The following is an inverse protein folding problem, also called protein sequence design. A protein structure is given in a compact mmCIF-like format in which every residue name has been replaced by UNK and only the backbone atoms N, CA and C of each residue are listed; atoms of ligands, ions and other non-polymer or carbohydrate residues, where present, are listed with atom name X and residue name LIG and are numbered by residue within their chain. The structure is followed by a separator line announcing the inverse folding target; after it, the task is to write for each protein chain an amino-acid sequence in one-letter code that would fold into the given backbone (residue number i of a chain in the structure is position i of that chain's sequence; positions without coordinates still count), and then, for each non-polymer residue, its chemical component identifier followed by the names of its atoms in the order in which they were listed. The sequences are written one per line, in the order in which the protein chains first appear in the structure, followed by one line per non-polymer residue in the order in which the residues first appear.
data_IF_555294167399
#
_entry.id   IF_555294167399
#
_cell.length_a   1.000
_cell.length_b   1.000
_cell.length_c   1.000
_cell.angle_alpha   90.00
_cell.angle_beta   90.00
_cell.angle_gamma   90.00
#
_symmetry.space_group_name_H-M   'P 1'
#
loop_
_entity.id
_entity.type
_entity.pdbx_description
1 polymer ?
#
# COMPACT_ATOMS: atom_id res chain seq x y z
N UNK A 1 39.99 -45.40 39.71
CA UNK A 1 39.29 -46.22 40.86
C UNK A 1 37.22 -46.54 40.72
N UNK A 2 36.98 -47.77 40.64
CA UNK A 2 35.68 -47.94 40.77
C UNK A 2 34.51 -46.79 41.06
N UNK A 3 33.30 -47.49 40.12
CA UNK A 3 32.82 -48.38 39.27
C UNK A 3 31.03 -48.07 40.09
N UNK A 4 30.08 -48.39 38.94
CA UNK A 4 28.74 -48.94 39.07
C UNK A 4 28.19 -47.54 39.16
N UNK A 5 26.29 -47.66 38.68
CA UNK A 5 26.10 -48.53 37.36
C UNK A 5 24.36 -47.61 36.90
N UNK A 6 24.06 -47.99 36.00
CA UNK A 6 22.48 -47.61 35.65
C UNK A 6 22.20 -46.97 34.26
N UNK A 7 21.37 -48.64 33.92
CA UNK A 7 21.36 -48.44 32.21
C UNK A 7 20.21 -47.83 31.97
N UNK A 8 19.80 -47.45 30.59
CA UNK A 8 19.14 -46.37 30.42
C UNK A 8 16.89 -47.28 30.11
N UNK A 9 16.32 -46.58 30.25
CA UNK A 9 14.89 -46.96 29.61
C UNK A 9 14.61 -46.50 27.94
N UNK A 10 14.51 -47.69 28.19
CA UNK A 10 13.78 -48.07 25.99
C UNK A 10 11.88 -47.90 26.57
N UNK A 11 11.59 -46.95 25.52
CA UNK A 11 10.35 -47.31 25.52
C UNK A 11 10.31 -47.16 23.92
N UNK A 12 9.50 -48.45 23.34
CA UNK A 12 9.12 -48.54 22.37
C UNK A 12 7.98 -48.28 21.30
N UNK A 13 8.29 -47.78 20.17
CA UNK A 13 6.75 -47.23 19.38
C UNK A 13 5.59 -48.53 19.63
N UNK A 14 4.23 -47.90 20.30
CA UNK A 14 3.12 -48.60 19.92
C UNK A 14 2.30 -47.65 18.69
N UNK A 15 1.78 -47.82 17.56
CA UNK A 15 0.62 -47.31 17.00
C UNK A 15 -0.54 -47.22 17.53
N UNK A 16 -1.80 -46.38 17.42
CA UNK A 16 -2.80 -46.63 17.54
C UNK A 16 -3.60 -46.79 16.55
N UNK A 17 -4.47 -48.05 16.75
CA UNK A 17 -5.56 -48.66 14.98
C UNK A 17 -6.37 -47.33 15.15
N UNK A 18 -6.55 -47.09 13.42
CA UNK A 18 -7.66 -46.85 12.98
C UNK A 18 -9.31 -47.30 13.61
N UNK A 19 -10.12 -46.18 13.98
CA UNK A 19 -11.42 -46.83 14.17
C UNK A 19 -12.49 -46.36 13.65
N UNK A 20 -13.04 -46.79 12.58
CA UNK A 20 -14.00 -46.64 11.53
C UNK A 20 -15.27 -46.28 11.99
N UNK A 21 -15.90 -44.80 11.82
CA UNK A 21 -17.08 -44.44 12.26
C UNK A 21 -18.10 -44.56 11.24
N UNK A 22 -18.76 -45.19 10.79
CA UNK A 22 -20.00 -45.32 9.96
C UNK A 22 -20.75 -44.55 10.34
N UNK A 23 -21.82 -43.87 9.83
CA UNK A 23 -23.18 -43.17 10.41
C UNK A 23 -24.43 -44.49 10.13
N UNK A 24 -25.38 -43.81 11.43
CA UNK A 24 -26.89 -44.53 11.32
C UNK A 24 -27.47 -44.03 10.33
N UNK A 25 -28.41 -45.06 9.39
CA UNK A 25 -29.18 -44.35 8.88
C UNK A 25 -30.82 -45.09 9.86
N UNK A 26 -31.51 -43.96 9.99
CA UNK A 26 -32.63 -44.87 10.51
C UNK A 26 -33.81 -44.77 9.16
N UNK A 27 -34.43 -45.93 9.69
CA UNK A 27 -35.70 -46.29 8.54
C UNK A 27 -36.73 -46.43 8.99
N UNK A 28 -37.59 -45.42 8.13
CA UNK A 28 -39.45 -45.17 8.71
C UNK A 28 -40.11 -45.01 6.83
N UNK A 29 -41.00 -46.03 6.81
CA UNK A 29 -41.58 -46.61 5.92
C UNK A 29 -42.42 -45.43 4.97
N UNK A 30 -43.04 -45.56 3.80
CA UNK A 30 -44.11 -44.53 2.88
C UNK A 30 -45.06 -44.90 2.86
N UNK A 31 -45.65 -44.10 2.77
CA UNK A 31 -47.46 -43.82 3.06
C UNK A 31 -47.72 -43.42 1.29
N UNK A 32 -48.37 -44.18 0.68
CA UNK A 32 -49.48 -43.92 -0.58
C UNK A 32 -50.35 -42.93 -0.75
N UNK A 33 -50.53 -42.13 -2.01
CA UNK A 33 -51.82 -42.41 -3.42
C UNK A 33 -51.53 -41.31 -3.69
N UNK A 34 -52.25 -41.99 -4.86
CA UNK A 34 -52.33 -41.40 -6.35
C UNK A 34 -53.11 -40.41 -6.57
N UNK A 35 -52.60 -39.97 -7.63
CA UNK A 35 -53.85 -39.70 -9.23
C UNK A 35 -53.58 -39.54 -10.64
N UNK A 36 -53.34 -40.72 -11.41
CA UNK A 36 -53.46 -40.55 -12.88
C UNK A 36 -53.23 -38.84 -13.50
N UNK A 37 -53.12 -39.08 -15.06
CA UNK A 37 -52.60 -39.78 -16.34
C UNK A 37 -52.18 -38.97 -17.10
N UNK A 38 -51.07 -40.17 -17.69
CA UNK A 38 -51.27 -40.43 -19.17
C UNK A 38 -50.44 -39.12 -20.49
N UNK A 39 -49.10 -39.56 -21.31
CA UNK A 39 -49.37 -39.96 -22.83
C UNK A 39 -47.91 -40.38 -23.38
N UNK A 40 -47.65 -41.53 -22.56
CA UNK A 40 -47.12 -42.52 -24.49
C UNK A 40 -46.64 -41.36 -25.43
N UNK A 41 -45.39 -42.44 -25.70
CA UNK A 41 -45.03 -42.85 -27.04
C UNK A 41 -43.17 -43.39 -27.14
N UNK A 42 -43.57 -44.57 -27.05
CA UNK A 42 -42.47 -45.53 -27.31
C UNK A 42 -41.17 -45.43 -27.84
N UNK A 43 -39.84 -45.74 -26.95
CA UNK A 43 -38.55 -46.49 -28.00
C UNK A 43 -38.75 -47.62 -28.70
N UNK A 44 -38.11 -48.68 -29.48
CA UNK A 44 -37.04 -49.14 -28.95
C UNK A 44 -35.46 -49.38 -29.51
N UNK A 45 -34.37 -49.48 -28.77
CA UNK A 45 -33.61 -50.51 -28.59
C UNK A 45 -32.68 -50.87 -30.42
N UNK A 46 -31.23 -51.61 -29.52
CA UNK A 46 -30.40 -52.02 -29.31
C UNK A 46 -29.27 -52.22 -29.31
N UNK A 47 -28.10 -52.56 -27.95
CA UNK A 47 -26.74 -52.98 -27.97
C UNK A 47 -26.03 -53.52 -29.62
N UNK A 48 -25.26 -53.45 -29.05
CA UNK A 48 -23.63 -54.40 -28.44
C UNK A 48 -22.54 -53.96 -28.43
N UNK A 49 -21.26 -54.46 -27.54
CA UNK A 49 -20.08 -54.88 -27.37
C UNK A 49 -19.32 -55.17 -28.73
N UNK A 50 -17.94 -55.34 -29.46
CA UNK A 50 -16.91 -55.52 -28.32
C UNK A 50 -15.58 -55.16 -29.46
N UNK A 51 -14.54 -55.12 -28.02
CA UNK A 51 -12.96 -55.12 -28.29
C UNK A 51 -12.52 -55.90 -29.60
N UNK A 52 -11.30 -55.21 -29.98
CA UNK A 52 -10.04 -55.19 -29.81
C UNK A 52 -8.44 -54.92 -31.19
N UNK A 53 -7.93 -54.57 -29.99
CA UNK A 53 -5.96 -54.84 -30.65
C UNK A 53 -6.06 -53.84 -32.31
N UNK A 54 -5.12 -53.00 -31.96
CA UNK A 54 -3.39 -53.23 -32.62
C UNK A 54 -2.82 -51.68 -32.46
N UNK A 55 -1.25 -52.09 -32.10
CA UNK A 55 -0.39 -50.68 -32.33
C UNK A 55 0.23 -51.42 -33.82
N UNK A 56 1.11 -50.84 -34.82
CA UNK A 56 2.82 -50.37 -33.97
C UNK A 56 3.14 -48.74 -33.96
N UNK A 57 4.40 -48.88 -34.34
CA UNK A 57 5.57 -47.90 -34.06
C UNK A 57 6.03 -47.88 -35.11
N UNK A 58 6.09 -46.58 -36.42
CA UNK A 58 7.65 -46.21 -37.31
C UNK A 58 8.31 -45.25 -37.07
N UNK A 59 9.63 -45.07 -37.34
CA UNK A 59 10.99 -44.48 -36.83
C UNK A 59 11.70 -43.40 -38.30
N UNK A 60 12.25 -42.55 -37.68
CA UNK A 60 13.49 -41.71 -38.80
C UNK A 60 13.08 -41.31 -40.18
N UNK A 61 13.68 -40.10 -40.31
CA UNK A 61 14.95 -39.29 -40.78
C UNK A 61 14.70 -37.95 -41.07
N UNK A 62 15.58 -37.30 -40.33
CA UNK A 62 17.06 -36.85 -40.71
C UNK A 62 17.46 -36.20 -42.01
N UNK A 63 17.77 -34.69 -42.59
CA UNK A 63 18.64 -35.11 -43.58
C UNK A 63 18.84 -33.45 -42.97
N UNK A 64 20.48 -32.77 -42.61
CA UNK A 64 21.21 -31.82 -42.40
C UNK A 64 21.55 -31.29 -44.00
N UNK A 65 21.67 -29.21 -43.68
CA UNK A 65 22.49 -28.81 -44.63
C UNK A 65 23.05 -27.75 -43.75
N UNK A 66 24.35 -27.38 -44.16
CA UNK A 66 25.13 -26.50 -43.72
C UNK A 66 25.22 -25.16 -44.92
N UNK A 67 25.44 -23.87 -44.51
CA UNK A 67 25.17 -22.89 -44.79
C UNK A 67 25.50 -21.36 -44.36
N UNK A 68 26.96 -21.03 -43.64
CA UNK A 68 27.33 -19.60 -43.10
C UNK A 68 27.33 -18.54 -44.12
N UNK A 69 27.14 -17.16 -43.60
CA UNK A 69 27.61 -16.07 -43.22
C UNK A 69 27.02 -14.96 -42.94
N UNK A 70 27.39 -14.08 -41.66
CA UNK A 70 27.05 -12.35 -42.06
C UNK A 70 26.12 -11.73 -41.56
N UNK A 71 26.13 -10.80 -41.09
CA UNK A 71 24.92 -9.79 -40.37
C UNK A 71 24.25 -8.60 -40.78
N UNK A 72 23.25 -8.12 -41.13
CA UNK A 72 22.72 -6.94 -41.61
C UNK A 72 22.82 -5.47 -41.04
N UNK A 73 23.05 -4.70 -41.53
CA UNK A 73 23.56 -3.17 -41.17
C UNK A 73 22.11 -2.10 -40.60
N UNK A 74 22.00 -1.33 -39.98
CA UNK A 74 21.24 -0.67 -39.56
C UNK A 74 20.32 -0.07 -40.97
N UNK A 75 19.11 0.37 -40.61
CA UNK A 75 18.29 1.49 -41.10
C UNK A 75 18.21 2.96 -40.98
N UNK A 76 18.56 3.70 -41.47
CA UNK A 76 18.92 5.49 -41.70
C UNK A 76 17.26 5.87 -41.96
N UNK A 77 16.60 6.82 -41.27
CA UNK A 77 15.21 7.43 -41.62
C UNK A 77 15.93 8.59 -42.75
N UNK A 78 15.20 8.22 -44.24
CA UNK A 78 14.79 9.29 -44.99
C UNK A 78 13.48 10.53 -44.51
N UNK A 79 13.94 11.58 -44.64
CA UNK A 79 12.88 13.23 -44.15
C UNK A 79 11.85 12.66 -45.49
N UNK A 80 10.58 13.12 -45.46
CA UNK A 80 9.72 14.03 -46.53
C UNK A 80 8.90 15.30 -46.51
N UNK A 81 9.50 16.10 -46.98
CA UNK A 81 9.22 17.62 -47.16
C UNK A 81 7.53 17.40 -47.57
N UNK A 82 6.56 18.42 -47.22
CA UNK A 82 5.36 18.65 -47.75
C UNK A 82 5.55 19.83 -47.12
N UNK A 83 4.96 20.97 -48.15
CA UNK A 83 4.65 22.33 -48.30
C UNK A 83 3.63 22.72 -47.15
N UNK A 84 3.83 24.51 -47.53
CA UNK A 84 3.13 25.24 -46.69
C UNK A 84 2.00 25.77 -47.77
N UNK A 85 0.91 26.21 -47.33
CA UNK A 85 0.77 27.62 -48.17
C UNK A 85 0.32 29.08 -46.96
N UNK A 86 0.34 30.03 -48.01
CA UNK A 86 0.43 31.17 -47.78
C UNK A 86 -0.56 32.26 -46.88
N UNK A 87 -0.27 33.46 -46.26
CA UNK A 87 -0.77 34.36 -46.11
C UNK A 87 -2.00 35.00 -46.63
N UNK A 88 -2.89 35.89 -46.08
CA UNK A 88 -3.38 36.65 -46.39
C UNK A 88 -3.93 37.73 -45.43
N UNK A 89 -4.28 39.11 -45.49
CA UNK A 89 -4.01 40.24 -44.47
C UNK A 89 -5.42 40.68 -44.45
N UNK A 90 -5.58 40.96 -43.28
CA UNK A 90 -6.26 42.52 -42.43
C UNK A 90 -5.81 42.92 -41.14
N UNK A 91 -5.98 44.70 -41.52
CA UNK A 91 -5.04 45.59 -40.78
C UNK A 91 -5.82 46.56 -39.84
N UNK A 92 -5.75 46.48 -38.41
CA UNK A 92 -6.09 47.60 -37.66
C UNK A 92 -7.21 47.72 -37.17
N UNK A 93 -7.63 47.56 -35.67
CA UNK A 93 -7.68 49.26 -34.71
C UNK A 93 -7.06 48.54 -33.68
N UNK A 94 -6.96 49.66 -32.51
CA UNK A 94 -6.28 49.57 -31.62
C UNK A 94 -7.64 50.30 -30.72
N UNK A 95 -7.35 49.88 -29.15
CA UNK A 95 -8.19 50.58 -28.05
C UNK A 95 -8.01 50.32 -26.93
N UNK A 96 -7.39 50.69 -25.86
CA UNK A 96 -7.41 50.79 -24.44
C UNK A 96 -7.93 49.35 -23.78
N UNK A 97 -6.49 49.41 -22.80
CA UNK A 97 -6.33 48.51 -21.97
C UNK A 97 -7.50 49.11 -20.30
N UNK A 98 -8.44 47.99 -19.87
CA UNK A 98 -9.20 48.40 -18.91
C UNK A 98 -9.27 47.01 -18.23
N UNK A 99 -8.53 46.61 -16.73
CA UNK A 99 -8.14 45.60 -16.58
C UNK A 99 -9.03 45.34 -15.34
N UNK A 100 -10.36 44.69 -15.59
CA UNK A 100 -11.30 44.87 -14.06
C UNK A 100 -10.15 43.67 -13.49
N UNK A 101 -9.68 44.35 -12.43
CA UNK A 101 -9.25 42.64 -11.40
C UNK A 101 -10.42 42.51 -10.55
N UNK A 102 -10.90 41.31 -11.05
CA UNK A 102 -11.67 40.69 -10.00
C UNK A 102 -11.68 39.69 -9.10
N UNK A 103 -12.73 40.74 -7.77
CA UNK A 103 -12.49 39.89 -5.99
C UNK A 103 -11.99 39.23 -5.72
N UNK A 104 -11.96 37.47 -7.12
CA UNK A 104 -11.37 36.40 -6.66
C UNK A 104 -9.68 36.52 -6.35
N UNK A 105 -8.72 37.73 -7.08
CA UNK A 105 -7.27 37.56 -6.90
C UNK A 105 -7.00 38.32 -6.07
N UNK A 106 -7.82 39.43 -5.08
CA UNK A 106 -7.43 40.15 -3.82
C UNK A 106 -7.28 39.01 -2.65
N UNK A 107 -8.82 38.06 -2.63
CA UNK A 107 -8.88 37.03 -1.21
C UNK A 107 -7.77 35.86 -1.23
N UNK A 108 -7.12 35.53 -2.09
CA UNK A 108 -6.28 34.52 -2.25
C UNK A 108 -4.79 35.34 -1.88
N UNK A 109 -4.82 36.46 -2.02
CA UNK A 109 -3.30 37.22 -1.95
C UNK A 109 -3.55 37.27 -0.60
N UNK A 110 -4.72 37.94 0.16
CA UNK A 110 -4.88 38.77 1.57
C UNK A 110 -4.73 37.06 2.71
N UNK A 111 -5.46 35.94 1.73
CA UNK A 111 -4.84 34.51 2.61
C UNK A 111 -3.65 34.10 3.06
N UNK A 112 -3.06 33.91 1.79
CA UNK A 112 -1.04 34.08 1.82
C UNK A 112 -0.75 35.11 2.53
N UNK A 113 -0.78 36.08 2.85
CA UNK A 113 -0.39 36.78 3.93
C UNK A 113 -0.79 36.79 5.06
N UNK A 114 -1.93 36.16 5.77
CA UNK A 114 -1.71 35.75 6.93
C UNK A 114 -1.54 34.42 7.31
N UNK A 115 -1.27 33.51 6.57
CA UNK A 115 -0.86 32.61 6.84
C UNK A 115 0.29 32.47 6.84
N UNK A 116 1.52 33.46 6.51
CA UNK A 116 2.94 33.58 6.43
C UNK A 116 3.22 34.47 7.26
N UNK A 117 2.23 35.09 8.35
CA UNK A 117 2.78 36.43 9.26
C UNK A 117 2.79 35.10 10.53
N UNK A 118 1.41 34.62 10.45
CA UNK A 118 1.07 33.56 11.59
C UNK A 118 2.70 32.40 12.09
N UNK A 119 3.51 32.30 10.76
CA UNK A 119 4.46 31.28 10.97
C UNK A 119 6.34 32.54 11.89
N UNK A 120 5.89 33.39 11.90
CA UNK A 120 7.30 34.24 12.18
C UNK A 120 7.18 34.99 13.89
N UNK A 121 5.81 34.79 14.15
CA UNK A 121 5.99 34.64 15.53
C UNK A 121 6.11 33.76 16.05
N UNK A 122 6.52 32.13 15.80
CA UNK A 122 6.87 31.23 17.06
C UNK A 122 8.32 30.56 16.86
N UNK A 123 8.95 31.26 16.08
CA UNK A 123 10.76 31.18 16.13
C UNK A 123 11.24 32.56 17.06
N UNK A 124 10.85 33.35 17.20
CA UNK A 124 10.89 34.17 18.51
C UNK A 124 11.02 34.40 19.69
N UNK A 125 10.61 33.29 20.55
CA UNK A 125 10.08 32.66 21.43
C UNK A 125 11.07 31.99 22.81
N UNK A 126 12.19 31.52 22.23
CA UNK A 126 13.54 30.54 22.53
C UNK A 126 14.86 30.70 22.68
N UNK A 127 15.21 31.86 23.33
CA UNK A 127 17.03 31.91 23.52
C UNK A 127 16.69 33.20 24.52
N UNK A 128 16.41 33.29 25.75
CA UNK A 128 17.08 34.56 26.79
C UNK A 128 18.05 34.43 27.91
N UNK A 129 19.00 34.54 27.51
CA UNK A 129 20.26 34.03 28.50
C UNK A 129 20.64 35.46 28.40
N UNK A 130 20.66 36.05 29.69
CA UNK A 130 20.75 37.59 30.18
C UNK A 130 22.38 38.37 29.71
N UNK A 131 22.71 39.08 29.09
CA UNK A 131 23.67 39.90 28.67
C UNK A 131 23.92 40.95 29.70
N UNK A 132 24.32 41.65 30.60
CA UNK A 132 24.80 42.55 31.84
C UNK A 132 25.71 43.25 30.69
N UNK A 133 25.11 44.51 30.48
CA UNK A 133 25.70 46.05 29.96
C UNK A 133 26.55 46.33 30.53
N UNK A 134 27.91 46.07 30.33
CA UNK A 134 28.97 47.14 30.62
C UNK A 134 29.08 48.48 29.76
N UNK A 135 28.71 49.07 30.43
CA UNK A 135 29.49 50.46 29.91
C UNK A 135 30.70 51.24 30.00
N UNK A 136 31.53 51.59 28.56
CA UNK A 136 32.89 51.92 28.93
C UNK A 136 32.54 53.23 27.59
N UNK A 137 33.79 54.68 28.28
CA UNK A 137 33.19 55.79 27.75
C UNK A 137 33.92 55.78 26.30
N UNK A 138 33.53 56.82 25.16
CA UNK A 138 33.80 57.28 24.76
C UNK A 138 35.26 58.37 24.45
N UNK A 139 36.02 58.15 23.50
CA UNK A 139 37.43 59.81 23.25
C UNK A 139 37.25 59.16 22.39
N UNK A 140 37.30 60.39 21.43
CA UNK A 140 38.49 61.00 20.14
C UNK A 140 38.20 60.18 19.02
N UNK A 141 38.24 60.43 17.99
CA UNK A 141 38.70 61.74 17.71
C UNK A 141 38.26 62.03 15.64
N UNK A 142 38.91 63.72 15.72
CA UNK A 142 38.19 64.31 14.86
C UNK A 142 38.74 63.69 13.21
N UNK A 143 38.18 64.27 12.20
CA UNK A 143 37.87 64.22 10.81
C UNK A 143 39.60 64.06 10.25
N UNK A 144 39.54 63.60 9.19
CA UNK A 144 40.69 63.20 8.15
C UNK A 144 40.63 62.34 7.02
N UNK A 145 40.47 62.60 6.11
CA UNK A 145 39.96 61.85 4.61
C UNK A 145 40.75 60.73 4.92
N UNK A 146 40.27 59.23 4.94
CA UNK A 146 40.97 58.17 5.00
C UNK A 146 40.00 57.11 4.38
N UNK A 147 39.77 56.90 2.98
CA UNK A 147 39.31 55.65 2.15
C UNK A 147 39.94 54.75 3.14
N UNK A 148 38.95 53.85 3.78
CA UNK A 148 38.70 52.76 4.99
C UNK A 148 39.20 51.22 3.44
N UNK A 149 40.28 50.70 3.30
CA UNK A 149 40.12 49.57 2.44
C UNK A 149 39.27 48.63 3.34
N UNK A 150 37.70 48.22 2.60
CA UNK A 150 37.39 47.25 3.15
C UNK A 150 37.78 45.74 3.56
N UNK A 151 37.68 45.50 4.62
CA UNK A 151 38.45 44.55 5.71
C UNK A 151 37.85 43.30 4.43
N UNK A 152 38.75 42.78 3.76
CA UNK A 152 38.41 41.72 3.02
C UNK A 152 38.60 40.89 4.22
N UNK A 153 37.23 40.26 4.67
CA UNK A 153 37.39 39.05 5.45
C UNK A 153 38.17 37.91 4.88
N UNK A 154 39.18 37.88 5.27
CA UNK A 154 40.04 36.60 5.06
C UNK A 154 39.16 35.46 5.25
N UNK A 155 39.10 34.57 4.11
CA UNK A 155 38.44 33.38 4.10
C UNK A 155 39.73 32.53 4.62
N UNK A 156 39.48 32.49 5.77
CA UNK A 156 40.32 31.78 7.00
C UNK A 156 39.79 30.29 6.81
N UNK A 157 40.56 29.41 6.15
CA UNK A 157 39.76 28.10 5.80
C UNK A 157 39.43 27.68 7.38
N UNK A 158 38.32 26.90 7.25
CA UNK A 158 38.22 26.03 9.24
C UNK A 158 39.58 25.26 9.45
N UNK A 159 39.83 25.16 10.29
CA UNK A 159 41.49 24.74 10.91
C UNK A 159 41.51 23.25 10.35
N UNK A 160 42.49 23.23 9.32
CA UNK A 160 42.65 21.66 8.31
C UNK A 160 43.11 21.02 10.07
N UNK A 161 42.34 20.26 10.59
CA UNK A 161 42.39 18.96 11.20
C UNK A 161 41.72 19.15 12.72
N UNK A 162 40.55 20.10 12.74
CA UNK A 162 39.64 19.84 13.70
C UNK A 162 38.59 18.55 13.62
N UNK A 163 38.99 17.08 14.70
CA UNK A 163 38.35 16.28 14.29
C UNK A 163 37.15 16.33 15.19
N UNK A 164 36.06 14.77 15.31
CA UNK A 164 35.70 14.77 16.69
C UNK A 164 35.12 12.99 16.98
N UNK A 165 34.75 13.00 18.41
CA UNK A 165 34.38 11.83 18.44
C UNK A 165 32.96 11.40 18.88
N UNK A 166 32.23 10.48 18.33
CA UNK A 166 30.84 10.49 18.46
C UNK A 166 30.56 9.26 19.88
N UNK A 167 30.42 9.65 21.20
CA UNK A 167 29.83 9.03 22.04
C UNK A 167 28.73 8.50 21.96
N UNK A 168 28.74 6.92 22.16
CA UNK A 168 27.45 6.33 22.07
C UNK A 168 27.19 5.23 23.04
N UNK A 169 27.75 5.61 24.11
CA UNK A 169 27.73 4.89 25.61
C UNK A 169 26.37 5.35 25.97
N UNK A 170 25.54 6.66 25.55
CA UNK A 170 24.57 7.13 26.27
C UNK A 170 23.42 7.12 25.36
N UNK A 171 22.44 6.08 25.34
CA UNK A 171 21.19 6.00 24.34
C UNK A 171 20.11 6.19 24.85
N UNK A 172 18.94 6.92 24.14
CA UNK A 172 17.60 6.92 24.50
C UNK A 172 16.59 5.86 24.49
N UNK A 173 16.20 5.24 25.22
CA UNK A 173 15.11 4.45 25.20
C UNK A 173 13.90 5.15 24.18
N UNK A 174 13.39 6.12 24.55
CA UNK A 174 12.58 7.05 23.59
C UNK A 174 12.54 7.18 22.19
N UNK A 175 12.67 6.00 21.37
CA UNK A 175 12.61 5.84 19.86
C UNK A 175 12.05 4.54 19.70
N UNK A 176 11.04 4.51 18.44
CA UNK A 176 10.50 3.42 17.90
C UNK A 176 11.36 3.39 16.18
N UNK A 177 10.34 2.79 15.45
CA UNK A 177 10.85 2.58 14.37
C UNK A 177 10.64 3.49 12.92
N UNK A 178 11.45 3.47 12.24
CA UNK A 178 11.13 5.14 10.89
C UNK A 178 10.23 4.74 9.89
N UNK A 179 10.18 3.45 9.84
CA UNK A 179 9.09 2.16 8.80
C UNK A 179 8.01 1.98 9.94
N UNK A 180 6.91 2.95 9.41
CA UNK A 180 5.31 2.80 10.22
C UNK A 180 4.33 2.12 9.20
N UNK A 181 4.66 2.41 8.07
CA UNK A 181 3.65 1.62 6.91
C UNK A 181 4.55 1.00 6.09
N UNK A 182 3.50 -0.43 5.86
CA UNK A 182 3.90 -1.70 4.40
C UNK A 182 2.93 -1.11 3.38
N UNK A 183 3.16 -0.98 2.09
CA UNK A 183 2.93 -0.66 1.08
C UNK A 183 3.13 -2.22 0.12
N UNK A 184 1.92 -2.28 -0.06
CA UNK A 184 2.04 -3.86 -1.57
C UNK A 184 1.71 -3.18 -2.96
N UNK A 185 2.01 -4.01 -3.57
CA UNK A 185 2.16 -3.54 -5.39
C UNK A 185 2.04 -5.11 -5.88
N UNK A 186 1.60 -5.02 -7.38
CA UNK A 186 2.07 -6.11 -8.02
C UNK A 186 2.86 -4.90 -8.84
N UNK A 187 3.52 -5.77 -10.10
CA UNK A 187 4.43 -5.46 -10.82
C UNK A 187 3.89 -4.94 -12.29
N UNK A 188 2.24 -5.81 -12.90
CA UNK A 188 1.98 -5.32 -14.02
C UNK A 188 2.92 -6.09 -15.04
N UNK A 189 3.66 -6.95 -14.83
CA UNK A 189 5.30 -7.39 -15.36
C UNK A 189 5.74 -9.08 -14.82
N UNK A 190 6.20 -9.31 -16.23
CA UNK A 190 7.09 -10.94 -15.54
C UNK A 190 8.37 -10.27 -14.73
N UNK A 191 8.38 -11.66 -14.09
CA UNK A 191 10.14 -11.19 -12.89
C UNK A 191 11.25 -10.96 -13.71
N UNK A 192 11.43 -11.43 -15.26
CA UNK A 192 12.56 -10.79 -16.02
C UNK A 192 12.25 -8.82 -15.91
N UNK A 193 11.15 -8.83 -16.74
CA UNK A 193 11.24 -7.36 -17.16
C UNK A 193 11.31 -6.26 -15.37
N UNK A 194 10.33 -6.99 -13.92
CA UNK A 194 10.29 -6.39 -12.95
C UNK A 194 11.27 -6.03 -12.62
N UNK A 195 12.47 -7.09 -12.50
CA UNK A 195 13.29 -6.93 -12.16
C UNK A 195 14.81 -5.99 -12.73
N UNK A 196 15.04 -5.96 -14.33
CA UNK A 196 14.81 -4.95 -14.71
C UNK A 196 14.83 -3.72 -14.91
N UNK A 197 13.38 -3.02 -14.80
CA UNK A 197 13.03 -1.98 -14.26
C UNK A 197 12.56 -1.51 -12.54
N UNK A 198 12.84 -2.24 -11.34
CA UNK A 198 12.87 -2.06 -10.49
C UNK A 198 14.63 -1.64 -10.25
N UNK A 199 15.74 -2.14 -10.98
CA UNK A 199 16.92 -1.78 -10.72
C UNK A 199 17.76 -0.78 -11.72
N UNK A 200 16.57 -0.50 -12.90
CA UNK A 200 17.56 0.09 -13.75
C UNK A 200 17.95 1.43 -13.34
N UNK A 201 19.47 1.89 -13.08
CA UNK A 201 19.77 3.19 -12.32
C UNK A 201 19.34 4.50 -13.23
N UNK A 202 18.64 4.56 -14.64
CA UNK A 202 17.92 5.17 -15.39
C UNK A 202 16.17 5.43 -15.16
N UNK A 203 15.87 4.49 -14.45
CA UNK A 203 14.42 4.51 -14.10
C UNK A 203 14.30 4.87 -12.66
N UNK A 204 13.45 5.79 -11.87
CA UNK A 204 12.93 6.66 -11.00
C UNK A 204 11.82 5.68 -10.05
N UNK A 205 11.95 4.22 -9.81
CA UNK A 205 11.54 3.46 -9.09
C UNK A 205 12.40 2.00 -8.74
N UNK A 206 11.91 1.74 -7.42
CA UNK A 206 12.34 0.81 -7.05
C UNK A 206 11.65 -0.10 -5.81
N UNK A 207 11.77 -0.62 -4.99
CA UNK A 207 10.73 -1.73 -3.65
C UNK A 207 11.83 -2.16 -2.79
N UNK A 208 11.77 -2.16 -1.51
CA UNK A 208 12.27 -3.04 -0.84
C UNK A 208 12.84 -4.86 -0.99
N UNK A 209 11.29 -5.21 -1.09
CA UNK A 209 11.65 -6.94 -1.69
C UNK A 209 10.73 -6.67 -2.78
N UNK A 210 11.11 -8.00 -3.43
CA UNK A 210 10.42 -8.50 -5.25
C UNK A 210 10.05 -9.96 -5.09
N UNK A 211 8.82 -10.42 -4.83
CA UNK A 211 7.97 -11.78 -4.85
C UNK A 211 7.74 -12.36 -6.39
N UNK A 212 8.84 -13.11 -6.52
CA UNK A 212 8.57 -13.56 -7.99
C UNK A 212 6.92 -14.54 -7.92
N UNK A 213 6.65 -14.95 -8.83
CA UNK A 213 5.26 -15.92 -9.10
C UNK A 213 5.41 -17.12 -9.08
N UNK A 214 6.31 -17.44 -9.10
CA UNK A 214 6.85 -19.01 -8.91
C UNK A 214 7.77 -19.34 -8.23
N UNK A 215 8.06 -20.34 -8.03
CA UNK A 215 9.13 -21.08 -7.47
C UNK A 215 10.61 -21.45 -8.55
N UNK A 216 11.42 -21.34 -7.58
CA UNK A 216 12.80 -22.12 -8.83
C UNK A 216 12.37 -23.09 -9.37
N UNK A 217 13.26 -24.04 -10.05
CA UNK A 217 13.37 -25.35 -10.27
C UNK A 217 13.43 -26.21 -8.73
N UNK A 218 14.01 -25.49 -7.95
CA UNK A 218 13.88 -26.17 -6.28
C UNK A 218 12.68 -25.69 -5.45
N UNK A 219 11.26 -25.55 -6.04
CA UNK A 219 10.22 -25.44 -5.19
C UNK A 219 10.57 -24.24 -4.08
N UNK A 220 11.67 -23.80 -3.91
CA UNK A 220 11.78 -22.63 -3.08
C UNK A 220 11.74 -20.80 -3.84
N UNK A 221 10.67 -20.33 -3.45
CA UNK A 221 10.86 -18.60 -3.98
C UNK A 221 11.95 -17.88 -3.61
N UNK A 222 12.73 -17.31 -4.45
CA UNK A 222 13.49 -16.31 -4.12
C UNK A 222 13.27 -15.02 -3.97
N UNK A 223 12.71 -14.90 -3.01
CA UNK A 223 12.46 -13.65 -2.84
C UNK A 223 13.74 -12.26 -2.82
N UNK A 224 13.79 -11.38 -3.27
CA UNK A 224 15.18 -10.39 -4.08
C UNK A 224 14.28 -9.29 -2.94
N UNK A 225 15.52 -8.96 -2.01
CA UNK A 225 15.88 -7.37 -1.55
C UNK A 225 16.71 -6.82 -2.43
N UNK A 226 16.12 -5.40 -3.07
CA UNK A 226 16.58 -4.80 -4.47
C UNK A 226 17.10 -3.76 -3.02
N UNK A 227 16.32 -3.01 -2.01
CA UNK A 227 16.77 -1.70 -1.21
C UNK A 227 16.70 -2.78 0.22
N UNK A 228 17.69 -2.24 0.82
CA UNK A 228 17.62 -2.57 2.73
C UNK A 228 16.47 -1.57 3.07
N UNK A 229 16.28 -1.65 4.19
CA UNK A 229 14.92 -1.28 4.90
C UNK A 229 14.98 -0.02 5.28
N UNK A 230 16.81 0.27 5.83
CA UNK A 230 16.92 1.45 6.52
C UNK A 230 17.66 2.17 5.12
N UNK A 231 17.27 1.81 3.82
CA UNK A 231 17.28 2.65 2.94
C UNK A 231 15.75 3.14 2.51
N UNK A 232 15.65 4.63 2.08
CA UNK A 232 13.88 4.59 0.94
C UNK A 232 14.28 4.19 0.12
N UNK A 233 13.84 2.89 -0.40
CA UNK A 233 13.14 3.11 -1.84
C UNK A 233 11.99 3.89 -2.49
N UNK A 234 11.85 3.72 -4.10
CA UNK A 234 10.82 4.67 -4.91
C UNK A 234 9.99 3.79 -5.12
N UNK A 235 8.40 3.52 -4.51
CA UNK A 235 7.65 2.39 -4.61
C UNK A 235 5.87 3.56 -4.90
N UNK A 236 5.90 4.53 -3.85
CA UNK A 236 5.08 4.91 -3.35
C UNK A 236 4.85 5.87 -4.21
N UNK A 237 5.38 7.01 -4.78
CA UNK A 237 5.32 8.32 -5.55
C UNK A 237 4.63 9.44 -4.38
N UNK A 238 3.99 10.03 -5.17
CA UNK A 238 3.04 10.61 -5.31
C UNK A 238 1.85 10.71 -3.83
N UNK A 239 1.81 10.37 -2.33
CA UNK A 239 1.02 9.20 -1.70
C UNK A 239 0.87 10.04 -0.29
N UNK A 240 -0.64 9.81 0.22
CA UNK A 240 -1.14 10.20 1.84
C UNK A 240 -1.56 8.87 2.26
N UNK A 241 -1.38 8.64 3.31
CA UNK A 241 -1.88 7.83 4.91
C UNK A 241 -2.11 8.23 5.78
N UNK A 242 -3.34 8.53 6.43
CA UNK A 242 -3.20 8.94 8.23
C UNK A 242 -2.21 10.32 8.43
N UNK A 243 -2.67 11.32 7.47
CA UNK A 243 -1.89 12.61 7.72
C UNK A 243 -0.27 12.61 7.53
N UNK A 244 0.37 11.20 7.36
CA UNK A 244 1.81 11.15 6.47
C UNK A 244 1.82 11.70 4.61
N UNK A 245 2.68 12.17 4.15
CA UNK A 245 3.01 12.37 2.50
C UNK A 245 4.21 11.59 2.69
N UNK A 246 4.36 11.80 1.08
CA UNK A 246 5.83 10.96 0.65
C UNK A 246 5.93 9.82 1.42
N UNK A 247 5.45 8.73 1.22
CA UNK A 247 5.27 7.70 2.29
C UNK A 247 6.27 6.40 2.18
N UNK A 248 7.24 6.75 0.53
CA UNK A 248 8.83 6.26 0.30
C UNK A 248 9.37 6.45 1.46
N UNK A 249 9.16 7.95 2.44
CA UNK A 249 10.09 7.80 3.41
C UNK A 249 9.85 7.33 4.83
N UNK A 250 8.91 6.58 4.95
CA UNK A 250 8.60 5.65 6.13
C UNK A 250 7.63 4.42 6.09
N UNK A 251 7.82 3.79 4.85
CA UNK A 251 7.47 2.67 4.53
C UNK A 251 8.01 1.94 3.70
N UNK A 252 8.06 0.43 4.30
CA UNK A 252 8.63 -0.45 2.94
C UNK A 252 7.73 -0.66 2.12
N UNK A 253 8.29 -1.38 0.72
CA UNK A 253 7.21 -1.71 -0.29
C UNK A 253 7.67 -2.74 -0.68
N UNK A 254 6.93 -3.70 -0.94
CA UNK A 254 6.87 -5.22 -1.04
C UNK A 254 5.92 -5.16 -2.54
N UNK A 255 6.77 -5.31 -4.08
CA UNK A 255 6.42 -5.62 -4.95
C UNK A 255 6.44 -7.39 -5.36
N UNK A 256 5.18 -7.69 -6.09
CA UNK A 256 4.51 -8.87 -6.21
C UNK A 256 4.44 -9.27 -7.88
N UNK A 257 4.99 -9.98 -8.37
CA UNK A 257 5.38 -10.31 -9.48
C UNK A 257 3.18 -10.95 -9.94
N UNK A 258 2.92 -10.05 -10.67
CA UNK A 258 1.46 -10.28 -10.92
C UNK A 258 1.40 -9.24 -11.88
N UNK A 259 0.52 -9.75 -13.35
CA UNK A 259 0.00 -9.28 -14.42
C UNK A 259 -0.59 -7.88 -13.85
N UNK A 260 -1.43 -7.99 -13.45
CA UNK A 260 -2.60 -7.24 -12.76
C UNK A 260 -4.00 -7.46 -13.67
N UNK A 261 -4.16 -6.86 -15.17
CA UNK A 261 -4.89 -7.11 -16.11
C UNK A 261 -4.12 -6.82 -17.39
N UNK A 262 -4.96 -7.33 -18.04
CA UNK A 262 -4.71 -7.37 -19.54
C UNK A 262 -4.51 -5.84 -19.97
N UNK A 263 -3.55 -5.72 -20.80
CA UNK A 263 -3.12 -4.20 -21.18
C UNK A 263 -4.54 -3.74 -21.84
N UNK A 264 -5.31 -4.37 -22.73
CA UNK A 264 -6.46 -4.35 -23.41
C UNK A 264 -7.49 -3.79 -22.50
N UNK A 265 -7.59 -3.68 -21.12
CA UNK A 265 -8.45 -3.58 -20.12
C UNK A 265 -8.27 -2.21 -19.51
N UNK A 266 -6.92 -1.37 -19.58
CA UNK A 266 -6.58 -0.54 -19.24
C UNK A 266 -7.68 0.65 -19.15
N UNK A 267 -8.50 0.75 -20.17
CA UNK A 267 -9.39 2.05 -20.46
C UNK A 267 -11.15 1.22 -20.22
N UNK A 268 -10.94 0.26 -19.79
CA UNK A 268 -12.31 -0.21 -18.98
C UNK A 268 -12.74 -0.19 -17.83
N UNK A 269 -13.95 -0.06 -17.50
CA UNK A 269 -14.48 0.65 -16.06
C UNK A 269 -13.40 -0.90 -14.81
N UNK A 270 -13.47 -0.32 -13.48
CA UNK A 270 -12.63 -1.11 -12.73
C UNK A 270 -13.13 -2.95 -13.09
N UNK A 271 -14.53 -3.01 -12.63
CA UNK A 271 -15.70 -3.89 -12.54
C UNK A 271 -15.48 -4.66 -14.07
N UNK A 272 -15.05 -4.59 -14.97
CA UNK A 272 -14.94 -5.21 -16.35
C UNK A 272 -13.74 -5.34 -16.89
N UNK A 273 -12.56 -5.08 -16.03
CA UNK A 273 -11.43 -5.86 -15.87
C UNK A 273 -10.86 -7.30 -15.82
N UNK A 274 -10.72 -7.53 -16.45
CA UNK A 274 -10.20 -8.96 -16.17
C UNK A 274 -8.98 -9.28 -15.22
N UNK A 275 -8.56 -9.15 -13.63
CA UNK A 275 -7.96 -9.74 -12.82
C UNK A 275 -7.14 -10.57 -13.01
N UNK A 276 -5.69 -11.07 -12.97
CA UNK A 276 -4.83 -11.96 -12.89
C UNK A 276 -4.38 -12.50 -11.09
N UNK A 277 -5.59 -13.61 -10.84
CA UNK A 277 -5.11 -14.11 -9.17
C UNK A 277 -3.85 -14.31 -9.17
N UNK A 278 -3.37 -14.33 -8.15
CA UNK A 278 -2.41 -14.87 -7.06
C UNK A 278 -2.33 -16.36 -6.67
N UNK A 279 -1.50 -16.69 -7.09
CA UNK A 279 -1.10 -18.65 -6.91
C UNK A 279 -1.23 -18.37 -5.51
N UNK A 280 -1.68 -19.48 -4.57
CA UNK A 280 -1.35 -19.70 -3.51
C UNK A 280 0.07 -19.81 -2.95
N UNK A 281 0.88 -20.65 -3.41
CA UNK A 281 2.50 -20.78 -2.93
C UNK A 281 2.84 -19.59 -3.06
N UNK A 282 2.38 -18.43 -4.02
CA UNK A 282 2.99 -16.76 -3.56
C UNK A 282 2.42 -16.17 -2.93
N UNK A 283 0.94 -16.48 -2.55
CA UNK A 283 0.50 -15.67 -1.45
C UNK A 283 0.83 -16.11 0.05
N UNK A 284 1.75 -17.41 -0.03
CA UNK A 284 1.99 -18.11 1.27
C UNK A 284 3.51 -17.62 1.78
N UNK A 285 4.41 -16.93 0.66
CA UNK A 285 5.27 -16.29 0.73
C UNK A 285 5.63 -14.85 0.84
N UNK A 286 4.83 -14.11 0.27
CA UNK A 286 4.53 -12.76 0.19
C UNK A 286 3.69 -12.22 2.07
N UNK A 287 3.10 -13.44 2.24
CA UNK A 287 2.30 -13.16 3.27
C UNK A 287 3.02 -13.64 4.72
N UNK A 288 4.03 -14.91 4.75
CA UNK A 288 5.21 -14.56 5.75
C UNK A 288 6.07 -13.27 5.47
N UNK A 289 7.16 -12.92 4.31
CA UNK A 289 7.28 -11.87 4.25
C UNK A 289 6.79 -10.36 4.84
N UNK A 290 5.81 -10.61 4.38
CA UNK A 290 5.01 -9.37 5.04
C UNK A 290 4.68 -9.14 6.72
N UNK A 291 4.35 -10.33 7.28
CA UNK A 291 4.13 -10.67 8.59
C UNK A 291 5.37 -10.84 9.28
N UNK A 292 6.84 -10.76 8.95
CA UNK A 292 8.12 -10.91 9.15
C UNK A 292 8.29 -8.73 9.14
N UNK A 293 7.74 -8.23 7.91
CA UNK A 293 8.42 -6.95 8.05
C UNK A 293 7.38 -6.02 9.23
N UNK A 294 6.06 -6.59 9.48
CA UNK A 294 4.81 -6.16 10.57
C UNK A 294 5.62 -6.65 11.69
N UNK A 295 6.24 -7.36 12.24
CA UNK A 295 6.60 -8.00 13.34
C UNK A 295 8.10 -6.92 13.36
N UNK A 296 8.74 -6.92 12.73
CA UNK A 296 10.10 -6.39 12.78
C UNK A 296 9.83 -4.41 13.37
N UNK A 297 9.35 -4.18 12.32
CA UNK A 297 8.68 -3.18 12.88
C UNK A 297 7.71 -2.16 13.53
N UNK A 298 6.77 -3.13 13.99
CA UNK A 298 5.58 -3.22 15.02
C UNK A 298 5.10 -2.05 14.09
N UNK A 299 4.58 -2.62 12.43
CA UNK A 299 3.96 -1.97 11.82
C UNK A 299 2.02 -2.16 12.10
N UNK A 300 1.50 -1.13 12.54
CA UNK A 300 0.27 -1.07 12.82
C UNK A 300 -0.79 -1.49 11.71
N UNK A 301 -2.10 -2.85 12.18
CA UNK A 301 -3.04 -2.69 11.16
C UNK A 301 -3.31 -2.87 10.18
N UNK A 302 -3.81 -1.08 10.19
CA UNK A 302 -4.35 -0.21 9.54
C UNK A 302 -3.15 0.69 8.99
N UNK A 303 -1.93 0.21 9.07
CA UNK A 303 -1.11 0.76 8.38
C UNK A 303 -0.18 -0.45 7.14
N UNK A 304 -1.06 -1.15 7.51
CA UNK A 304 -0.84 -2.50 5.92
C UNK A 304 -1.68 -2.09 4.51
N UNK A 305 -1.06 -1.57 3.35
CA UNK A 305 -1.90 -0.41 2.80
C UNK A 305 -1.66 -1.06 0.91
N UNK A 306 -2.38 -1.25 0.22
CA UNK A 306 -2.13 -1.86 -0.90
C UNK A 306 -1.53 0.12 -1.74
N UNK A 307 -0.72 -0.18 -2.78
CA UNK A 307 -0.71 1.07 -3.99
C UNK A 307 -1.72 1.87 -3.73
N UNK A 308 -3.03 1.34 -4.38
CA UNK A 308 -3.98 2.06 -4.64
C UNK A 308 -4.60 2.55 -3.48
N UNK A 309 -4.65 2.15 -1.75
CA UNK A 309 -5.13 3.31 -0.91
C UNK A 309 -4.33 4.43 -0.84
N UNK A 310 -3.20 4.34 -0.67
CA UNK A 310 -2.28 5.53 -0.88
C UNK A 310 -2.30 6.72 -1.72
N UNK A 311 -2.94 6.00 -2.88
CA UNK A 311 -2.47 6.93 -4.04
C UNK A 311 -3.96 6.56 -4.96
N UNK A 312 -5.25 6.77 -4.13
CA UNK A 312 -6.31 6.58 -5.06
C UNK A 312 -6.61 7.37 -6.36
N UNK A 313 -7.01 6.48 -7.82
CA UNK A 313 -7.11 7.20 -9.01
C UNK A 313 -5.66 6.95 -9.90
N UNK A 314 -4.83 6.94 -9.34
CA UNK A 314 -3.48 7.32 -9.67
C UNK A 314 -3.23 5.48 -9.75
N UNK A 315 -3.23 4.80 -8.54
CA UNK A 315 -2.80 3.36 -8.92
C UNK A 315 -4.24 2.48 -8.28
N UNK A 316 -4.10 0.68 -8.71
CA UNK A 316 -5.18 0.20 -8.74
C UNK A 316 -4.50 -0.95 -8.17
N UNK A 317 -3.30 -1.35 -7.88
CA UNK A 317 -2.53 -1.82 -7.40
C UNK A 317 -2.93 -2.35 -5.71
N UNK A 318 -2.55 -3.59 -4.76
CA UNK A 318 -2.67 -4.86 -5.93
C UNK A 318 -3.48 -5.39 -6.37
N UNK A 319 -5.00 -4.57 -6.34
CA UNK A 319 -5.91 -5.08 -7.02
C UNK A 319 -7.15 -5.71 -6.18
N UNK A 320 -8.07 -5.87 -6.70
CA UNK A 320 -9.93 -6.34 -5.73
C UNK A 320 -9.09 -8.09 -5.97
N UNK A 321 -8.26 -8.82 -6.66
CA UNK A 321 -8.18 -10.19 -6.15
C UNK A 321 -6.83 -10.34 -5.28
N UNK A 322 -6.28 -8.96 -4.83
CA UNK A 322 -5.17 -9.87 -3.53
C UNK A 322 -5.85 -10.03 -2.24
N UNK A 323 -5.27 -10.66 -1.91
CA UNK A 323 -6.11 -11.85 -0.41
C UNK A 323 -5.83 -11.11 0.42
N UNK A 324 -6.54 -10.14 0.83
CA UNK A 324 -6.47 -9.29 2.17
C UNK A 324 -7.01 -9.90 3.42
N UNK A 325 -8.36 -10.50 3.01
CA UNK A 325 -8.72 -11.23 4.40
C UNK A 325 -8.06 -12.50 4.38
N UNK A 326 -7.27 -12.80 3.59
CA UNK A 326 -6.30 -14.36 3.67
C UNK A 326 -5.34 -13.49 4.83
N UNK A 327 -4.75 -12.94 4.59
CA UNK A 327 -3.69 -11.91 5.09
C UNK A 327 -3.76 -11.62 6.54
N UNK A 328 -5.08 -10.98 6.91
CA UNK A 328 -5.61 -10.70 8.22
C UNK A 328 -6.41 -12.52 8.77
N UNK A 329 -6.65 -13.17 8.48
CA UNK A 329 -6.99 -14.34 9.10
C UNK A 329 -5.81 -15.41 9.20
N UNK A 330 -4.99 -15.68 8.58
CA UNK A 330 -3.89 -16.57 8.41
C UNK A 330 -2.19 -16.01 8.63
N UNK A 331 -1.82 -14.33 8.61
CA UNK A 331 -0.69 -14.24 9.30
C UNK A 331 -1.04 -13.15 10.10
N UNK A 332 -2.29 -12.76 10.10
CA UNK A 332 -2.70 -11.62 11.58
C UNK A 332 -2.04 -10.35 10.93
N UNK A 333 -2.03 -9.92 9.91
CA UNK A 333 -1.67 -8.51 9.17
C UNK A 333 -2.63 -8.36 8.71
N UNK A 334 -2.72 -7.11 8.49
CA UNK A 334 -3.52 -5.51 7.99
C UNK A 334 -4.55 -5.69 8.93
N UNK A 335 -5.85 -4.81 8.32
CA UNK A 335 -7.19 -4.43 9.05
C UNK A 335 -7.93 -5.04 8.39
N UNK A 336 -8.97 -5.93 8.97
CA UNK A 336 -10.12 -6.41 8.51
C UNK A 336 -11.12 -6.22 9.07
N UNK A 337 -12.34 -5.82 9.09
CA UNK A 337 -13.60 -5.58 9.92
C UNK A 337 -13.79 -6.88 10.79
N UNK A 338 -14.70 -6.95 11.76
CA UNK A 338 -15.40 -7.99 12.31
C UNK A 338 -17.06 -8.04 11.36
N UNK A 339 -17.20 -9.03 10.91
CA UNK A 339 -18.72 -9.59 10.12
C UNK A 339 -20.09 -9.01 11.26
N UNK A 340 -19.94 -9.18 12.89
CA UNK A 340 -20.95 -9.04 13.58
C UNK A 340 -20.73 -7.04 13.63
N UNK A 341 -20.21 -6.57 13.58
CA UNK A 341 -19.94 -5.10 13.85
C UNK A 341 -20.43 -4.60 12.14
N UNK A 342 -20.02 -5.36 11.01
CA UNK A 342 -20.78 -4.52 9.65
C UNK A 342 -22.13 -4.90 9.94
N UNK A 343 -22.37 -5.91 9.83
CA UNK A 343 -23.87 -6.49 10.20
C UNK A 343 -24.83 -5.73 10.97
N UNK A 344 -23.93 -5.41 12.39
CA UNK A 344 -24.79 -4.37 13.42
C UNK A 344 -25.47 -2.54 12.33
N UNK A 345 -23.63 -2.28 11.66
CA UNK A 345 -24.02 -0.79 11.11
C UNK A 345 -24.86 -0.74 10.12
N UNK A 346 -24.53 -2.07 8.89
CA UNK A 346 -25.81 -2.27 7.67
C UNK A 346 -27.54 -2.47 8.76
N UNK A 347 -27.70 -2.30 9.48
CA UNK A 347 -28.86 -2.37 10.03
C UNK A 347 -29.18 -1.21 10.51
N UNK A 348 -28.64 -0.89 12.11
CA UNK A 348 -29.00 -0.11 12.31
C UNK A 348 -28.54 1.58 12.47
N UNK A 349 -27.30 1.66 11.50
CA UNK A 349 -27.01 3.41 10.85
C UNK A 349 -26.80 2.73 9.05
N UNK A 350 -27.89 2.09 8.61
CA UNK A 350 -27.73 2.77 7.00
C UNK A 350 -27.44 3.73 6.31
N UNK A 351 -26.56 3.55 5.06
CA UNK A 351 -26.24 4.82 4.74
C UNK A 351 -27.26 5.22 3.85
N UNK A 352 -27.35 6.85 4.15
CA UNK A 352 -28.82 7.17 3.41
C UNK A 352 -28.17 8.55 2.58
N UNK A 353 -26.83 7.93 1.74
CA UNK A 353 -26.38 8.88 0.78
C UNK A 353 -25.67 9.98 1.22
N UNK A 354 -25.75 10.45 2.93
CA UNK A 354 -24.78 11.71 3.26
C UNK A 354 -23.21 11.10 2.76
N UNK A 355 -22.86 12.30 1.62
CA UNK A 355 -21.09 11.71 1.10
C UNK A 355 -19.87 13.00 1.85
N UNK A 356 -21.10 14.06 2.48
CA UNK A 356 -19.82 14.43 4.16
C UNK A 356 -19.59 13.70 5.17
N UNK A 357 -20.49 13.09 5.73
CA UNK A 357 -20.14 11.67 6.57
C UNK A 357 -19.26 11.17 6.23
N UNK A 358 -19.06 10.17 4.92
CA UNK A 358 -18.67 9.18 4.13
C UNK A 358 -17.40 10.07 4.17
N UNK A 359 -16.98 11.29 3.24
CA UNK A 359 -16.09 11.70 2.96
C UNK A 359 -14.59 11.80 4.48
N UNK A 360 -15.54 12.69 5.74
CA UNK A 360 -15.10 12.18 7.20
C UNK A 360 -14.66 11.33 7.33
N UNK A 361 -15.74 10.32 7.29
CA UNK A 361 -14.90 8.73 7.45
C UNK A 361 -13.42 8.18 6.82
N UNK A 362 -14.15 8.42 5.84
CA UNK A 362 -13.00 7.76 4.69
C UNK A 362 -11.48 8.91 5.18
N UNK A 363 -11.82 9.64 5.18
CA UNK A 363 -10.36 10.67 6.09
C UNK A 363 -9.78 10.20 7.08
N UNK A 364 -10.58 9.98 8.35
CA UNK A 364 -10.38 9.48 9.55
C UNK A 364 -10.05 8.39 9.59
N UNK A 365 -10.43 7.09 8.45
CA UNK A 365 -9.74 5.76 8.54
C UNK A 365 -8.26 6.05 8.17
N UNK A 366 -7.85 6.86 7.01
CA UNK A 366 -6.46 7.54 6.32
C UNK A 366 -6.34 8.03 4.81
N UNK A 367 -7.34 8.22 3.87
CA UNK A 367 -7.37 8.06 3.09
C UNK A 367 -7.46 10.04 3.02
N UNK A 368 -6.59 10.71 2.06
CA UNK A 368 -6.22 11.69 1.37
C UNK A 368 -7.98 12.17 0.68
N UNK A 369 -9.12 11.79 1.60
CA UNK A 369 -10.80 12.24 1.35
C UNK A 369 -10.92 13.71 0.81
N UNK A 370 -11.18 14.22 -0.13
CA UNK A 370 -11.53 15.37 -0.61
C UNK A 370 -12.70 15.61 0.73
N UNK A 371 -12.70 17.14 1.13
CA UNK A 371 -14.09 17.48 2.18
C UNK A 371 -15.52 18.59 1.42
N UNK A 372 -15.98 17.60 0.47
CA UNK A 372 -16.74 18.93 -0.33
C UNK A 372 -18.22 18.19 -0.11
N UNK A 373 -18.38 17.41 0.42
CA UNK A 373 -20.09 16.84 0.52
C UNK A 373 -20.69 16.63 -0.52
N UNK A 374 -19.89 16.71 -1.72
CA UNK A 374 -20.43 15.71 -2.87
C UNK A 374 -19.68 14.57 -3.16
N UNK A 375 -19.96 13.88 -4.17
CA UNK A 375 -19.53 12.45 -4.75
C UNK A 375 -18.73 12.84 -5.69
N UNK A 376 -17.73 13.92 -5.54
CA UNK A 376 -16.93 13.97 -6.93
C UNK A 376 -15.74 13.00 -7.63
N UNK A 377 -14.78 13.34 -8.45
CA UNK A 377 -14.16 12.02 -8.77
C UNK A 377 -13.38 11.47 -7.84
N UNK A 378 -12.64 12.47 -7.28
CA UNK A 378 -11.84 12.11 -6.25
C UNK A 378 -12.24 11.05 -4.92
N UNK A 379 -13.12 11.45 -4.37
CA UNK A 379 -14.28 10.86 -3.12
C UNK A 379 -14.56 9.24 -4.08
N UNK A 380 -15.20 9.16 -5.48
CA UNK A 380 -14.93 8.02 -6.09
C UNK A 380 -13.96 7.47 -7.02
N UNK A 381 -12.51 7.76 -6.74
CA UNK A 381 -11.19 7.09 -6.63
C UNK A 381 -11.42 6.39 -5.48
N UNK A 382 -11.41 7.19 -4.04
CA UNK A 382 -11.11 6.57 -3.14
C UNK A 382 -12.28 5.38 -2.46
N UNK A 383 -13.28 5.77 -2.85
CA UNK A 383 -14.60 4.27 -2.62
C UNK A 383 -14.37 3.52 -3.41
N UNK A 384 -13.57 3.50 -4.43
CA UNK A 384 -13.32 2.21 -5.32
C UNK A 384 -11.72 1.29 -5.04
N UNK A 385 -10.94 2.39 -4.27
CA UNK A 385 -9.91 1.99 -4.02
C UNK A 385 -9.62 1.10 -2.25
N UNK A 386 -10.73 1.62 -1.73
CA UNK A 386 -11.51 1.00 -0.37
C UNK A 386 -12.52 -0.09 -0.67
N UNK A 387 -12.64 -0.16 -1.49
CA UNK A 387 -14.00 -1.49 -2.40
C UNK A 387 -12.72 -2.45 -2.48
N UNK A 388 -11.74 -2.23 -3.48
CA UNK A 388 -11.08 -3.12 -3.65
C UNK A 388 -9.97 -4.07 -2.79
N UNK A 389 -9.82 -2.97 -1.63
CA UNK A 389 -9.21 -3.61 -0.16
C UNK A 389 -9.97 -4.40 0.50
N UNK A 390 -11.31 -4.04 0.59
CA UNK A 390 -12.49 -4.24 1.89
C UNK A 390 -13.42 -5.09 1.44
N UNK A 391 -14.34 -4.57 -0.15
CA UNK A 391 -14.95 -5.67 -0.53
C UNK A 391 -14.92 -5.78 -2.08
N UNK A 392 -14.04 -6.67 -2.55
CA UNK A 392 -13.45 -6.96 -3.66
C UNK A 392 -14.67 -7.31 -4.63
N UNK A 393 -16.30 -7.76 -3.95
CA UNK A 393 -17.32 -8.21 -4.89
C UNK A 393 -17.73 -7.27 -5.81
N UNK A 394 -17.49 -6.10 -5.07
CA UNK A 394 -18.10 -4.94 -5.99
C UNK A 394 -17.31 -3.53 -5.82
N UNK A 395 -16.62 -2.89 -6.36
CA UNK A 395 -15.23 -2.06 -6.67
C UNK A 395 -15.69 -1.24 -7.43
N UNK A 396 -17.16 -0.43 -7.80
CA UNK A 396 -17.46 0.10 -9.11
C UNK A 396 -17.35 1.84 -8.59
N UNK A 397 -16.99 2.04 -7.18
CA UNK A 397 -16.77 3.60 -6.57
C UNK A 397 -17.72 4.25 -6.46
N UNK A 398 -18.62 3.01 -6.29
CA UNK A 398 -20.26 3.70 -5.72
C UNK A 398 -20.63 3.27 -4.19
N UNK A 399 -20.73 4.36 -3.36
CA UNK A 399 -20.66 4.11 -2.01
C UNK A 399 -22.35 3.58 -1.82
N UNK A 400 -22.34 2.20 -1.18
CA UNK A 400 -23.93 1.40 -0.61
C UNK A 400 -23.37 1.30 0.99
N UNK A 401 -25.05 1.14 1.34
CA UNK A 401 -25.19 0.51 3.02
C UNK A 401 -23.97 -0.48 3.14
N UNK A 402 -23.29 -1.38 2.58
CA UNK A 402 -21.97 -2.35 3.00
C UNK A 402 -21.00 -1.70 3.00
N UNK A 403 -20.83 -0.74 1.75
CA UNK A 403 -19.40 -0.34 1.73
C UNK A 403 -19.03 0.60 3.05
N UNK A 404 -20.23 1.72 3.29
CA UNK A 404 -20.24 2.30 4.40
C UNK A 404 -20.08 1.64 5.63
N UNK A 405 -21.34 0.38 6.15
CA UNK A 405 -21.18 0.12 7.24
C UNK A 405 -19.24 -0.80 7.62
N UNK A 406 -18.63 -1.27 6.40
CA UNK A 406 -17.60 -1.79 6.79
C UNK A 406 -16.88 -0.84 7.14
N UNK A 407 -16.79 0.47 6.64
CA UNK A 407 -15.80 1.67 7.02
C UNK A 407 -16.34 1.82 8.57
N UNK A 408 -17.28 1.68 8.73
CA UNK A 408 -17.84 1.98 10.18
C UNK A 408 -17.83 1.03 11.06
N UNK A 409 -17.84 -0.17 10.88
CA UNK A 409 -16.80 -1.34 11.68
C UNK A 409 -15.11 -1.41 11.79
N UNK A 410 -14.63 -0.65 10.68
CA UNK A 410 -12.94 -0.41 10.98
C UNK A 410 -12.76 0.97 11.84
N UNK A 411 -13.62 1.75 11.55
CA UNK A 411 -13.14 2.91 12.58
C UNK A 411 -13.59 3.24 13.98
N UNK A 412 -14.69 1.51 14.15
CA UNK A 412 -15.15 1.01 15.64
C UNK A 412 -13.91 0.44 16.15
N UNK A 413 -13.46 -0.47 15.00
CA UNK A 413 -12.22 -1.25 15.91
C UNK A 413 -10.67 -0.71 15.80
N UNK A 414 -10.41 -0.30 15.05
CA UNK A 414 -8.85 0.22 14.98
C UNK A 414 -8.90 1.86 15.30
N UNK A 415 -10.10 2.39 15.59
CA UNK A 415 -9.60 4.05 16.27
C UNK A 415 -10.69 4.21 17.04
N UNK A 416 -11.47 3.11 17.95
CA UNK A 416 -12.71 4.10 19.37
C UNK A 416 -13.38 4.76 18.65
N UNK A 417 -13.67 4.61 17.60
CA UNK A 417 -14.67 5.25 16.47
C UNK A 417 -15.68 4.43 16.53
N UNK A 418 -16.73 4.44 17.18
CA UNK A 418 -17.64 3.47 17.58
C UNK A 418 -19.03 3.55 18.48
N UNK A 419 -19.65 2.87 18.45
CA UNK A 419 -21.22 2.75 19.64
C UNK A 419 -20.87 3.01 20.84
N UNK A 420 -21.14 3.83 21.50
CA UNK A 420 -20.86 4.31 23.02
C UNK A 420 -21.67 2.88 23.58
N UNK A 421 -20.69 2.67 23.82
CA UNK A 421 -20.57 0.96 24.78
C UNK A 421 -20.56 1.65 26.10
N UNK A 422 -21.95 1.58 27.11
CA UNK A 422 -21.58 1.56 28.24
C UNK A 422 -20.35 0.97 29.06
N UNK A 423 -19.61 1.02 29.01
CA UNK A 423 -18.69 0.91 29.95
C UNK A 423 -18.88 0.96 31.08
N UNK A 424 -19.71 -0.19 31.65
CA UNK A 424 -19.41 -0.21 33.49
C UNK A 424 -17.60 0.12 34.00
N UNK A 425 -17.86 0.86 34.58
CA UNK A 425 -16.27 1.34 35.19
C UNK A 425 -15.52 0.73 35.72
N UNK A 426 -14.57 -0.01 35.36
CA UNK A 426 -12.94 -0.05 35.86
C UNK A 426 -13.02 1.28 36.87
N UNK A 427 -12.59 1.46 37.97
CA UNK A 427 -12.06 2.22 38.61
C UNK A 427 -10.90 2.20 38.72
N UNK A 428 -9.74 3.56 38.71
CA UNK A 428 -8.47 3.72 38.42
C UNK A 428 -7.24 3.49 37.43
N UNK A 429 -7.29 5.07 36.55
CA UNK A 429 -6.28 5.55 35.85
C UNK A 429 -5.98 6.83 36.32
N UNK A 430 -4.91 7.15 36.75
CA UNK A 430 -4.23 8.20 37.53
C UNK A 430 -4.26 8.89 36.14
N UNK A 431 -4.37 10.38 36.18
CA UNK A 431 -3.97 11.24 34.77
C UNK A 431 -2.22 11.48 34.61
N UNK A 432 -2.00 11.20 33.32
CA UNK A 432 -0.52 11.82 33.41
C UNK A 432 -0.13 13.10 33.14
N UNK A 433 0.43 13.85 34.00
CA UNK A 433 0.80 15.47 34.09
C UNK A 433 2.58 15.15 33.35
N UNK A 434 2.16 15.54 31.89
CA UNK A 434 3.26 15.47 30.72
C UNK A 434 3.06 16.67 29.72
N UNK A 435 3.79 18.11 29.88
CA UNK A 435 3.64 19.17 29.08
C UNK A 435 4.20 18.73 27.26
N UNK A 436 4.40 17.44 27.16
CA UNK A 436 4.64 17.10 26.04
C UNK A 436 3.59 16.12 25.20
N UNK A 437 2.80 16.07 24.34
CA UNK A 437 1.59 15.23 24.11
C UNK A 437 2.51 13.97 23.79
N UNK A 438 1.86 12.83 24.52
CA UNK A 438 2.08 11.68 23.88
C UNK A 438 1.51 11.14 22.55
N UNK A 439 2.47 10.52 21.71
CA UNK A 439 2.11 10.26 20.24
C UNK A 439 2.10 8.72 20.35
N UNK A 440 1.79 8.31 21.92
CA UNK A 440 1.50 6.72 21.90
C UNK A 440 0.38 6.72 22.00
N UNK A 441 -0.09 5.63 20.72
CA UNK A 441 -0.92 4.56 20.54
C UNK A 441 -0.98 3.64 21.41
N UNK A 442 -2.08 3.33 22.44
CA UNK A 442 -2.37 1.92 23.21
C UNK A 442 -1.71 0.83 22.21
N UNK A 443 -0.97 -0.31 22.35
CA UNK A 443 -0.56 -1.26 21.52
C UNK A 443 -1.25 -2.22 22.58
N UNK A 444 -2.31 -2.86 22.31
CA UNK A 444 -2.85 -4.51 22.47
C UNK A 444 -1.31 -5.18 22.54
N UNK A 445 -1.75 -5.83 24.35
CA UNK A 445 -0.71 -6.52 24.43
C UNK A 445 -0.19 -7.78 23.28
N UNK A 446 0.84 -8.23 23.19
CA UNK A 446 1.36 -9.38 22.81
C UNK A 446 0.59 -10.33 23.07
N UNK A 447 0.47 -11.70 22.33
CA UNK A 447 0.01 -13.29 22.98
C UNK A 447 1.28 -13.78 23.33
N UNK A 448 1.16 -13.90 24.74
CA UNK A 448 2.33 -15.14 25.48
C UNK A 448 2.12 -16.06 24.75
N UNK A 449 3.53 -16.21 24.96
CA UNK A 449 3.96 -18.18 24.14
C UNK A 449 3.58 -19.03 24.34
#
# INVERSE_FOLDING_TARGET
MISMHGEPIDIAFRKPQAASRKPQAASRKPFSRNIDARHIFTAPTTATSRSLRSAPAFQKYIALRIGTCAPPRTPTLARRIIAQPTRSAHRADSQSQVTTRTEKGMAEEQQAKIINEGRRGFLARSSAWPVGMLMLPLAGCGDGDGVVPSAHAQDTPPPSGAGYTIDRSIQSPNQDSRVRTLVLHYTAQTLADSIASLTSPQRQVSAHYLVPDAADDGRRFKVFELVPQARRAWHAGVSYWQGDRMLNAGSVGIEIVNLGFPPEDENLPLMNRRWYPYPDAQVAVFGALAADVVAQHQVLPHKVVGHSDVAPGRKTDPGPLFPWKKLYDQYKIGAWPEAEAVDYYRVNRPFAGDVASLQSKLLAYGYDTPQTGTLDAQTVNVVSAFQMHFRPSRYDGVPDVETVAILDALLEKYFNRGRAINKQTLPGATAPTGEKGSDAWPLAPAPSR
#
